data_IF_969524441741
#
_entry.id   IF_969524441741
#
_cell.length_a   1.000
_cell.length_b   1.000
_cell.length_c   1.000
_cell.angle_alpha   90.00
_cell.angle_beta   90.00
_cell.angle_gamma   90.00
#
_symmetry.space_group_name_H-M   'P 1'
#
loop_
_entity.id
_entity.type
_entity.pdbx_description
1 polymer ?
#
# COMPACT_ATOMS: atom_id res chain seq x y z
N UNK A 1 -1.39 6.37 -15.87
CA UNK A 1 -2.45 5.19 -15.85
C UNK A 1 -2.24 4.51 -17.36
N UNK A 2 -2.11 3.54 -17.34
CA UNK A 2 -2.02 2.53 -18.79
C UNK A 2 -3.40 2.08 -18.98
N UNK A 3 -3.93 1.99 -20.25
CA UNK A 3 -4.85 1.06 -20.83
C UNK A 3 -5.04 -0.46 -20.97
N UNK A 4 -3.21 -0.63 -21.00
CA UNK A 4 -2.53 -1.53 -20.57
C UNK A 4 -2.61 -2.51 -19.65
N UNK A 5 -2.39 -3.51 -19.24
CA UNK A 5 -1.69 -4.44 -17.97
C UNK A 5 -0.51 -4.73 -18.51
N UNK A 6 0.27 -4.54 -16.68
CA UNK A 6 1.95 -4.69 -17.33
C UNK A 6 2.48 -5.37 -15.95
N UNK A 7 3.87 -6.22 -16.14
CA UNK A 7 4.33 -6.50 -14.85
C UNK A 7 4.96 -5.81 -14.29
N UNK A 8 5.64 -5.48 -13.02
CA UNK A 8 6.17 -5.28 -12.32
C UNK A 8 7.25 -6.25 -11.55
N UNK A 9 8.66 -6.19 -11.68
CA UNK A 9 9.36 -7.22 -10.90
C UNK A 9 10.47 -6.50 -10.13
N UNK A 10 10.45 -6.25 -9.34
CA UNK A 10 11.34 -5.54 -7.85
C UNK A 10 11.50 -6.41 -7.11
N UNK A 11 12.93 -5.65 -6.34
CA UNK A 11 13.63 -6.61 -5.35
C UNK A 11 13.57 -5.65 -4.01
N UNK A 12 12.89 -6.32 -3.26
CA UNK A 12 12.75 -5.71 -1.67
C UNK A 12 13.92 -4.93 -1.58
N UNK A 13 14.13 -3.53 -1.29
CA UNK A 13 15.28 -2.24 -0.37
C UNK A 13 16.12 -3.14 0.39
N UNK A 14 15.56 -3.99 1.27
CA UNK A 14 16.31 -4.67 2.05
C UNK A 14 16.82 -5.74 2.17
N UNK A 15 16.60 -6.37 0.39
CA UNK A 15 17.21 -7.34 0.61
C UNK A 15 18.70 -7.39 0.41
N UNK A 16 19.30 -6.15 0.28
CA UNK A 16 20.76 -6.23 0.54
C UNK A 16 21.52 -6.27 1.73
N UNK A 17 20.59 -6.61 3.19
CA UNK A 17 20.81 -6.78 4.64
C UNK A 17 20.87 -7.88 4.43
N UNK A 18 22.09 -8.29 5.28
CA UNK A 18 21.84 -10.06 5.37
C UNK A 18 20.65 -10.65 6.61
N UNK A 19 20.04 -9.64 7.47
CA UNK A 19 18.76 -9.80 8.56
C UNK A 19 17.59 -9.90 7.09
N UNK A 20 17.58 -9.51 6.36
CA UNK A 20 16.12 -9.42 5.23
C UNK A 20 16.66 -9.93 3.88
N UNK A 21 17.63 -10.95 3.58
CA UNK A 21 18.10 -11.39 2.47
C UNK A 21 17.19 -12.62 2.16
N UNK A 22 16.36 -12.76 2.95
CA UNK A 22 15.31 -14.21 2.58
C UNK A 22 14.19 -13.42 1.90
N UNK A 23 13.98 -12.17 1.94
CA UNK A 23 13.17 -11.63 1.30
C UNK A 23 13.11 -11.96 -0.51
N UNK A 24 11.88 -12.43 -0.32
CA UNK A 24 12.08 -13.14 -2.09
C UNK A 24 12.10 -11.81 -3.34
N UNK A 25 12.36 -11.93 -4.58
CA UNK A 25 11.84 -11.09 -5.78
C UNK A 25 10.79 -10.82 -5.83
N UNK A 26 9.92 -9.65 -5.86
CA UNK A 26 8.38 -9.66 -5.66
C UNK A 26 8.04 -9.09 -7.24
N UNK A 27 6.92 -9.77 -7.64
CA UNK A 27 6.22 -9.61 -8.91
C UNK A 27 4.85 -9.48 -8.77
N UNK A 28 4.26 -7.68 -9.66
CA UNK A 28 3.59 -7.49 -9.71
C UNK A 28 2.62 -6.93 -10.72
N UNK A 29 1.37 -7.38 -10.34
CA UNK A 29 0.83 -7.00 -11.81
C UNK A 29 -0.16 -5.72 -11.83
N UNK A 30 0.05 -4.45 -12.54
CA UNK A 30 -0.74 -3.67 -12.65
C UNK A 30 -2.06 -3.82 -13.85
N UNK A 31 -3.05 -3.58 -13.19
CA UNK A 31 -4.64 -3.78 -14.02
C UNK A 31 -4.41 -2.65 -14.81
N UNK A 32 -5.17 -2.51 -16.35
CA UNK A 32 -5.61 -1.62 -16.57
C UNK A 32 -5.93 -0.92 -15.95
N UNK A 33 -5.44 1.19 -16.14
CA UNK A 33 -6.52 2.21 -15.70
C UNK A 33 -6.21 1.62 -14.32
N UNK A 34 -5.04 1.03 -13.28
CA UNK A 34 -4.41 0.96 -12.19
C UNK A 34 -3.20 2.18 -11.81
N UNK A 35 -2.74 2.72 -10.67
CA UNK A 35 -2.52 3.20 -9.91
C UNK A 35 -1.97 2.52 -8.62
N UNK A 36 -0.77 2.39 -8.05
CA UNK A 36 0.07 2.04 -7.46
C UNK A 36 0.09 3.43 -6.02
N UNK A 37 -0.37 2.95 -5.11
CA UNK A 37 -0.79 4.60 -3.91
C UNK A 37 -0.17 4.05 -3.11
N UNK A 38 0.49 4.58 -2.05
CA UNK A 38 1.11 4.58 -0.47
C UNK A 38 0.95 5.87 0.08
N UNK A 39 0.17 5.44 1.66
CA UNK A 39 -0.73 6.92 2.18
C UNK A 39 0.67 7.05 3.01
N UNK A 40 1.84 7.81 2.57
CA UNK A 40 3.10 7.83 3.10
C UNK A 40 2.49 8.53 4.52
N UNK A 41 1.65 9.52 4.96
CA UNK A 41 1.46 10.37 5.66
C UNK A 41 0.70 9.49 6.81
N UNK A 42 -0.03 8.48 6.89
CA UNK A 42 -0.35 7.36 7.23
C UNK A 42 0.09 6.13 7.64
N UNK A 43 1.45 5.98 7.45
CA UNK A 43 2.87 4.97 7.26
C UNK A 43 4.12 5.54 8.33
N UNK A 44 4.13 6.70 8.21
CA UNK A 44 4.93 7.58 9.44
C UNK A 44 4.49 7.09 10.20
N UNK A 45 5.89 7.64 11.49
CA UNK A 45 5.63 7.33 12.90
C UNK A 45 6.06 9.03 13.29
N UNK A 46 5.00 9.35 14.26
CA UNK A 46 5.22 10.48 14.75
C UNK A 46 6.36 10.34 15.99
N UNK A 47 6.33 11.94 16.78
CA UNK A 47 7.07 12.16 17.70
C UNK A 47 6.84 11.41 18.94
N UNK A 48 5.78 9.55 19.34
CA UNK A 48 6.15 9.05 19.92
C UNK A 48 6.02 7.43 19.14
N UNK A 49 7.13 7.44 18.06
CA UNK A 49 6.84 5.78 17.67
C UNK A 49 5.41 5.40 17.18
N UNK A 50 4.02 6.57 17.06
CA UNK A 50 3.29 6.10 16.78
C UNK A 50 2.46 6.93 15.70
N UNK A 51 2.20 6.68 14.79
CA UNK A 51 1.41 7.07 13.60
C UNK A 51 0.15 8.09 14.18
N UNK A 52 -0.03 9.12 13.69
CA UNK A 52 -0.68 10.47 14.13
C UNK A 52 -2.17 9.73 13.84
N UNK A 53 -2.57 9.22 12.87
CA UNK A 53 -3.31 8.86 12.32
C UNK A 53 -3.62 7.17 13.47
N UNK A 54 -3.15 6.64 13.43
CA UNK A 54 -3.45 5.54 14.80
C UNK A 54 -4.06 6.16 16.05
N UNK A 55 -3.42 7.12 16.60
CA UNK A 55 -3.78 7.68 17.72
C UNK A 55 -5.30 8.08 17.18
N UNK A 56 -5.53 9.14 16.74
CA UNK A 56 -6.34 10.32 16.32
C UNK A 56 -7.63 8.79 16.21
N UNK A 57 -7.70 7.76 15.24
CA UNK A 57 -8.37 7.08 15.25
C UNK A 57 -8.87 5.90 16.27
N UNK A 58 -7.93 5.43 17.33
CA UNK A 58 -7.70 4.69 17.75
C UNK A 58 -7.98 3.32 17.27
N UNK A 59 -7.11 3.33 16.37
CA UNK A 59 -6.93 2.05 15.28
C UNK A 59 -6.18 0.99 16.65
N UNK A 60 -5.96 -0.29 16.07
CA UNK A 60 -5.67 -1.29 16.71
C UNK A 60 -3.93 -1.44 15.94
N UNK A 61 -3.28 -0.43 16.35
CA UNK A 61 -2.05 -0.31 16.03
C UNK A 61 -1.44 -0.68 17.19
N UNK A 62 -0.10 -1.53 17.62
CA UNK A 62 0.30 -1.96 18.15
C UNK A 62 1.74 -1.31 18.30
N UNK A 63 2.42 -0.23 19.18
CA UNK A 63 3.68 -0.37 19.29
C UNK A 63 4.88 -1.11 19.60
N UNK A 64 4.35 -2.03 20.81
CA UNK A 64 4.83 -3.72 21.11
C UNK A 64 5.38 -4.67 20.15
N UNK A 65 4.67 -4.28 18.91
CA UNK A 65 5.10 -5.72 17.62
C UNK A 65 5.50 -5.06 16.99
N UNK A 66 6.67 -3.37 16.82
CA UNK A 66 7.12 -2.99 16.07
C UNK A 66 8.92 -3.56 15.85
N UNK A 67 8.68 -4.35 15.25
CA UNK A 67 10.70 -5.27 15.08
C UNK A 67 11.80 -3.74 14.89
N UNK A 68 12.74 -4.55 16.42
CA UNK A 68 13.84 -3.41 15.89
C UNK A 68 14.37 -3.85 14.90
N UNK A 69 14.81 -2.79 13.51
CA UNK A 69 15.60 -3.10 12.57
C UNK A 69 16.70 -2.65 12.65
N UNK A 70 17.40 -2.22 13.33
CA UNK A 70 18.47 -2.02 13.41
C UNK A 70 19.17 -0.36 12.88
N UNK A 71 18.11 0.25 12.59
CA UNK A 71 18.58 1.79 12.23
C UNK A 71 17.23 2.41 12.41
N UNK A 72 17.59 4.16 12.32
CA UNK A 72 15.91 4.86 12.67
C UNK A 72 15.30 4.86 11.63
N UNK A 73 14.32 3.67 11.40
CA UNK A 73 13.00 4.13 10.99
C UNK A 73 11.91 5.04 11.34
N UNK A 74 11.58 5.79 10.55
CA UNK A 74 10.20 6.90 10.63
C UNK A 74 9.02 5.88 10.08
N UNK A 75 8.67 4.31 9.24
CA UNK A 75 7.95 3.72 9.02
C UNK A 75 7.21 2.71 9.75
N UNK A 76 6.58 2.46 9.61
CA UNK A 76 5.69 1.26 10.15
C UNK A 76 6.36 0.21 9.61
N UNK A 77 6.48 -0.91 10.14
CA UNK A 77 7.62 -1.94 9.80
C UNK A 77 6.39 -3.50 10.16
N UNK A 78 5.69 -3.85 11.24
CA UNK A 78 5.27 -4.94 11.43
C UNK A 78 4.10 -4.81 10.36
N UNK A 79 3.93 -6.20 9.76
CA UNK A 79 2.67 -6.31 8.80
C UNK A 79 1.48 -6.10 9.90
N UNK A 80 1.33 -6.56 11.13
CA UNK A 80 0.33 -6.31 11.62
C UNK A 80 -0.39 -4.78 11.65
N UNK A 81 0.50 -3.86 11.57
CA UNK A 81 0.56 -3.17 12.36
C UNK A 81 0.11 -1.97 10.52
N UNK A 82 0.66 -2.24 9.52
CA UNK A 82 0.76 -2.03 7.87
C UNK A 82 -0.47 -2.14 7.27
N UNK A 83 -1.53 -3.72 8.16
CA UNK A 83 -2.26 -4.14 7.61
C UNK A 83 -3.53 -3.15 8.09
N UNK A 84 -3.55 -2.56 9.21
CA UNK A 84 -4.42 -2.16 10.05
C UNK A 84 -4.65 -0.36 9.56
N UNK A 85 -3.28 -0.18 9.21
CA UNK A 85 -3.12 1.40 8.77
C UNK A 85 -3.51 1.37 6.99
N UNK A 86 -2.92 0.48 6.19
CA UNK A 86 -3.47 0.29 4.89
C UNK A 86 -5.26 0.09 4.86
N UNK A 87 -5.95 -0.78 5.45
CA UNK A 87 -6.87 -1.61 5.30
C UNK A 87 -8.22 -0.39 5.67
N UNK A 88 -7.54 0.58 6.76
CA UNK A 88 -8.25 1.20 6.87
C UNK A 88 -8.75 2.61 6.41
N UNK A 89 -7.03 2.90 5.31
CA UNK A 89 -7.11 4.21 5.24
C UNK A 89 -8.04 3.80 3.72
N UNK A 90 -7.61 2.82 2.80
CA UNK A 90 -8.35 2.42 1.36
C UNK A 90 -9.66 2.30 1.37
N UNK A 91 -10.21 1.28 3.43
CA UNK A 91 -11.67 1.23 3.09
C UNK A 91 -12.76 2.40 2.98
N UNK A 92 -12.22 3.43 3.93
CA UNK A 92 -12.36 4.61 3.81
C UNK A 92 -12.04 5.64 2.57
N UNK A 93 -11.99 4.57 1.24
CA UNK A 93 -12.46 5.13 0.39
C UNK A 93 -13.74 5.15 -1.12
N UNK A 94 -14.86 6.10 -1.24
CA UNK A 94 -15.65 5.61 -1.78
C UNK A 94 -15.27 5.93 -3.19
N UNK A 95 -15.89 4.85 -4.09
CA UNK A 95 -15.62 4.44 -5.86
C UNK A 95 -16.03 4.95 -6.73
N UNK A 96 -16.90 6.27 -6.12
CA UNK A 96 -17.99 7.63 -7.03
C UNK A 96 -17.19 9.13 -6.55
N UNK A 97 -16.75 9.15 -5.17
CA UNK A 97 -16.83 10.50 -4.87
C UNK A 97 -15.59 10.74 -5.07
N UNK A 98 -14.55 10.04 -5.27
CA UNK A 98 -13.21 10.19 -5.60
C UNK A 98 -13.06 10.41 -6.78
N UNK A 99 -12.26 11.45 -7.58
CA UNK A 99 -11.48 11.10 -9.14
C UNK A 99 -11.16 9.85 -9.61
N UNK A 100 -10.72 8.61 -8.95
CA UNK A 100 -10.54 7.73 -8.97
C UNK A 100 -11.45 7.14 -8.56
N UNK A 101 -12.26 6.37 -9.29
CA UNK A 101 -13.15 4.96 -9.29
C UNK A 101 -12.16 3.46 -8.76
N UNK A 102 -12.72 3.48 -7.90
CA UNK A 102 -11.54 2.03 -7.05
C UNK A 102 -12.79 0.83 -7.39
N UNK A 103 -12.59 0.10 -8.02
CA UNK A 103 -13.03 -0.81 -8.44
C UNK A 103 -12.78 -2.16 -8.03
N UNK A 104 -11.39 -2.40 -7.41
CA UNK A 104 -10.78 -3.54 -6.84
C UNK A 104 -9.53 -3.13 -5.67
N UNK A 105 -9.65 -3.36 -4.35
CA UNK A 105 -8.76 -3.54 -3.48
C UNK A 105 -7.97 -5.20 -3.41
N UNK A 106 -6.81 -5.74 -4.37
CA UNK A 106 -6.80 -6.74 -4.77
C UNK A 106 -5.72 -6.87 -3.36
N UNK A 107 -5.25 -7.27 -2.48
CA UNK A 107 -4.58 -7.72 -1.50
C UNK A 107 -4.37 -9.16 -1.96
N UNK A 108 -2.94 -9.10 -2.70
CA UNK A 108 -2.29 -10.50 -2.88
C UNK A 108 -1.31 -10.70 -2.03
N UNK A 109 -1.92 -11.44 -1.10
CA UNK A 109 -1.08 -12.25 0.19
C UNK A 109 -0.57 -13.42 -0.23
N UNK A 110 1.23 -13.36 -0.57
CA UNK A 110 1.78 -14.33 -0.62
C UNK A 110 3.12 -14.56 0.63
N UNK A 111 3.20 -15.62 0.88
CA UNK A 111 4.94 -15.17 1.49
C UNK A 111 5.96 -14.74 0.93
N UNK A 112 6.39 -13.79 1.28
CA UNK A 112 7.39 -13.08 0.76
C UNK A 112 7.35 -11.82 0.12
N UNK A 113 5.73 -11.07 -0.40
CA UNK A 113 5.15 -10.17 -1.21
C UNK A 113 5.52 -8.74 -0.20
N UNK A 114 6.36 -8.05 -0.57
CA UNK A 114 5.94 -6.64 -0.45
C UNK A 114 4.55 -5.98 -0.19
N UNK A 115 4.32 -5.23 0.33
CA UNK A 115 2.56 -4.88 0.08
C UNK A 115 2.03 -3.94 -0.44
N UNK A 116 1.80 -3.84 -1.87
CA UNK A 116 1.22 -2.83 -2.92
C UNK A 116 0.12 -2.90 -2.94
N UNK A 117 -0.32 -1.78 -2.65
CA UNK A 117 -2.21 -1.19 -2.81
C UNK A 117 -1.93 -1.07 -4.31
N UNK A 118 -3.05 -1.03 -5.30
CA UNK A 118 -3.50 -0.32 -6.34
C UNK A 118 -4.93 -0.20 -5.91
N UNK A 119 -5.01 1.22 -6.99
CA UNK A 119 -6.23 1.88 -6.94
C UNK A 119 -6.96 1.07 -8.65
N UNK A 120 -7.71 1.28 -9.13
CA UNK A 120 -8.50 0.87 -10.40
C UNK A 120 -9.66 1.96 -11.13
N UNK A 121 -9.46 2.74 -11.81
CA UNK A 121 -10.60 3.01 -11.92
C UNK A 121 -11.04 2.79 -13.05
N UNK A 122 -12.43 2.53 -13.45
CA UNK A 122 -13.34 2.02 -14.38
C UNK A 122 -12.98 3.04 -15.35
N UNK A 123 -12.84 2.35 -16.90
CA UNK A 123 -13.00 3.30 -18.19
C UNK A 123 -14.69 3.37 -18.35
N UNK A 124 -14.80 4.66 -18.08
CA UNK A 124 -16.06 4.96 -18.34
C UNK A 124 -15.65 5.00 -19.74
N UNK A 125 -16.98 4.24 -20.74
CA UNK A 125 -17.13 4.45 -21.89
C UNK A 125 -17.59 5.87 -22.42
N UNK A 126 -16.76 6.40 -22.91
CA UNK A 126 -16.20 7.88 -23.79
C UNK A 126 -17.53 7.55 -24.43
N UNK A 127 -18.83 7.91 -24.58
CA UNK A 127 -19.59 8.13 -25.98
C UNK A 127 -19.41 8.89 -26.89
N UNK A 128 -19.04 7.42 -27.41
CA UNK A 128 -18.90 8.32 -28.98
C UNK A 128 -20.05 9.41 -29.58
N UNK A 129 -19.63 10.71 -29.25
CA UNK A 129 -20.50 11.61 -29.40
C UNK A 129 -20.55 12.61 -29.25
N UNK A 130 -19.11 13.42 -29.78
CA UNK A 130 -19.11 14.83 -29.10
C UNK A 130 -18.11 15.68 -29.61
N UNK A 131 -17.79 16.29 -31.07
CA UNK A 131 -16.90 16.79 -31.60
C UNK A 131 -15.89 16.05 -32.56
#
# INVERSE_FOLDING_TARGET
MSDFSYIRRFEHPYASNGTHAHFRRTTYTHSPFSAAAVPFGWMMRGNEDLPDQAARLSLGYRSELEPDVGFDSIWVQDRRNQLVMLDTFFGAIEPETSPYSIASISPRFGPGVSTTFSISARSASVPSNCW
#
